data_IF_952590877905
#
_entry.id   IF_952590877905
#
_cell.length_a   1.000
_cell.length_b   1.000
_cell.length_c   1.000
_cell.angle_alpha   90.00
_cell.angle_beta   90.00
_cell.angle_gamma   90.00
#
_symmetry.space_group_name_H-M   'P 1'
#
loop_
_entity.id
_entity.type
_entity.pdbx_description
1 polymer ?
#
# COMPACT_ATOMS: atom_id res chain seq x y z
N UNK A 1 -38.39 -6.58 6.10
CA UNK A 1 -36.86 -6.97 6.38
C UNK A 1 -35.88 -7.08 5.02
N UNK A 2 -35.53 -5.72 4.36
CA UNK A 2 -34.39 -5.76 3.58
C UNK A 2 -33.43 -6.66 3.76
N UNK A 3 -32.96 -7.81 2.86
CA UNK A 3 -31.94 -8.96 2.88
C UNK A 3 -30.75 -7.85 2.79
N UNK A 4 -29.00 -7.57 3.39
CA UNK A 4 -28.33 -7.35 2.87
C UNK A 4 -27.70 -7.49 2.03
N UNK A 5 -28.13 -9.18 1.66
CA UNK A 5 -27.51 -9.60 0.15
C UNK A 5 -27.73 -9.27 -1.42
N UNK A 6 -28.86 -7.80 -1.22
CA UNK A 6 -29.16 -7.41 -2.11
C UNK A 6 -28.38 -5.66 -2.79
N UNK A 7 -27.43 -5.71 -1.91
CA UNK A 7 -27.10 -4.47 -2.11
C UNK A 7 -26.07 -4.34 -3.38
N UNK A 8 -26.45 -3.54 -4.38
CA UNK A 8 -25.82 -3.87 -5.77
C UNK A 8 -24.32 -2.99 -5.44
N UNK A 9 -23.24 -4.27 -6.18
CA UNK A 9 -22.30 -3.91 -6.18
C UNK A 9 -21.94 -2.24 -6.51
N UNK A 10 -21.24 -1.28 -5.39
CA UNK A 10 -20.81 -0.13 -5.79
C UNK A 10 -19.70 0.25 -6.42
N UNK A 11 -19.67 0.47 -7.99
CA UNK A 11 -18.32 0.51 -8.61
C UNK A 11 -17.51 1.89 -8.09
N UNK A 12 -16.68 2.10 -8.73
CA UNK A 12 -15.84 3.52 -8.57
C UNK A 12 -17.12 4.44 -9.26
N UNK A 13 -16.88 6.15 -8.88
CA UNK A 13 -16.78 7.14 -9.39
C UNK A 13 -16.91 7.12 -11.02
N UNK A 14 -17.43 8.17 -11.55
CA UNK A 14 -17.15 8.34 -13.23
C UNK A 14 -15.67 8.94 -13.53
N UNK A 15 -15.02 9.25 -12.85
CA UNK A 15 -13.75 9.64 -12.56
C UNK A 15 -12.67 8.58 -12.23
N UNK A 16 -13.06 7.22 -12.05
CA UNK A 16 -12.29 6.02 -11.53
C UNK A 16 -12.04 5.96 -10.00
N UNK A 17 -12.21 7.02 -9.46
CA UNK A 17 -12.04 7.03 -7.88
C UNK A 17 -13.08 6.24 -6.90
N UNK A 18 -12.73 5.24 -5.54
CA UNK A 18 -13.78 5.11 -5.17
C UNK A 18 -13.55 6.00 -3.80
N UNK A 19 -14.89 6.70 -3.76
CA UNK A 19 -14.75 8.09 -2.29
C UNK A 19 -15.07 7.01 -0.98
N UNK A 20 -14.87 7.27 -0.33
CA UNK A 20 -14.23 6.78 1.11
C UNK A 20 -14.31 7.99 2.63
N UNK A 21 -14.90 8.39 3.50
CA UNK A 21 -14.67 9.18 4.60
C UNK A 21 -13.22 8.89 5.32
N UNK A 22 -12.71 9.93 5.60
CA UNK A 22 -11.64 9.48 6.58
C UNK A 22 -12.04 8.31 7.38
N UNK A 23 -12.62 7.74 7.96
CA UNK A 23 -13.04 6.93 9.50
C UNK A 23 -12.76 5.63 8.33
N UNK A 24 -13.34 5.71 6.91
CA UNK A 24 -13.14 4.00 6.64
C UNK A 24 -11.96 4.26 5.83
N UNK A 25 -11.56 4.79 5.75
CA UNK A 25 -9.96 4.64 5.70
C UNK A 25 -9.07 3.97 6.90
N UNK A 26 -9.41 4.79 7.54
CA UNK A 26 -8.48 4.29 8.91
C UNK A 26 -9.16 2.73 9.47
N UNK A 27 -10.22 2.29 8.90
CA UNK A 27 -10.85 0.94 9.21
C UNK A 27 -10.76 0.19 7.90
N UNK A 28 -9.58 0.08 6.52
CA UNK A 28 -9.67 -0.36 5.57
C UNK A 28 -8.82 -1.83 6.04
N UNK A 29 -9.40 -2.87 5.80
CA UNK A 29 -8.86 -4.29 5.34
C UNK A 29 -8.50 -4.60 4.06
N UNK A 30 -7.39 -4.58 4.02
CA UNK A 30 -6.64 -4.96 3.32
C UNK A 30 -5.99 -6.17 2.95
N UNK A 31 -5.72 -7.17 1.40
CA UNK A 31 -5.47 -8.33 1.43
C UNK A 31 -4.01 -7.97 0.59
N UNK A 32 -2.82 -8.58 0.70
CA UNK A 32 -1.63 -8.17 0.11
C UNK A 32 -1.88 -9.07 -1.32
N UNK A 33 -1.43 -8.52 -2.24
CA UNK A 33 -1.94 -9.33 -3.58
C UNK A 33 -0.58 -9.76 -4.13
N UNK A 34 0.23 -8.77 -3.78
CA UNK A 34 2.33 -9.34 -4.51
C UNK A 34 3.24 -7.95 -4.12
N UNK A 35 4.56 -8.73 -4.27
CA UNK A 35 5.46 -7.75 -3.87
C UNK A 35 6.78 -8.36 -4.68
N UNK A 36 7.69 -7.53 -4.90
CA UNK A 36 8.94 -7.64 -5.76
C UNK A 36 9.74 -7.14 -5.47
N UNK A 37 10.90 -7.39 -5.68
CA UNK A 37 12.47 -6.67 -5.48
C UNK A 37 12.50 -5.66 -6.80
N UNK A 38 13.02 -4.48 -6.48
CA UNK A 38 13.43 -3.59 -7.80
C UNK A 38 14.42 -3.19 -7.81
N UNK A 39 15.55 -3.44 -8.61
CA UNK A 39 16.87 -2.82 -8.64
C UNK A 39 17.07 -1.57 -8.78
N UNK A 40 16.29 -1.11 -9.90
CA UNK A 40 16.05 -0.12 -10.74
C UNK A 40 15.70 1.23 -9.58
N UNK A 41 14.36 1.12 -8.70
CA UNK A 41 14.29 1.89 -7.55
C UNK A 41 15.50 2.00 -6.82
N UNK A 42 15.88 0.91 -6.78
CA UNK A 42 16.88 0.91 -5.28
C UNK A 42 18.21 1.99 -5.73
N UNK A 43 18.94 2.03 -7.27
CA UNK A 43 19.60 2.71 -7.57
C UNK A 43 19.45 4.06 -7.58
N UNK A 44 17.63 4.26 -7.96
CA UNK A 44 17.16 5.52 -7.59
C UNK A 44 17.28 6.67 -6.09
N UNK A 45 16.82 5.38 -5.28
CA UNK A 45 16.89 6.19 -4.10
C UNK A 45 18.07 6.39 -3.41
N UNK A 46 19.55 5.27 -3.67
CA UNK A 46 21.22 5.99 -3.38
C UNK A 46 21.55 7.06 -4.27
N UNK A 47 20.73 7.10 -5.31
CA UNK A 47 21.22 8.59 -6.30
C UNK A 47 20.80 9.53 -5.72
N UNK A 48 19.53 9.88 -4.85
CA UNK A 48 18.88 10.55 -4.00
C UNK A 48 19.30 10.36 -2.67
N UNK A 49 20.38 10.24 -1.93
CA UNK A 49 21.10 10.03 -0.66
C UNK A 49 20.19 9.25 -0.05
N UNK A 50 19.72 8.47 -0.28
CA UNK A 50 18.36 7.30 0.64
C UNK A 50 19.76 6.16 0.74
N UNK A 51 20.19 5.63 2.24
CA UNK A 51 20.69 5.00 2.92
C UNK A 51 19.89 3.30 2.63
N UNK A 52 19.53 2.90 1.28
CA UNK A 52 18.80 1.54 0.80
C UNK A 52 19.65 0.28 0.57
N UNK A 53 18.61 -0.65 1.53
CA UNK A 53 19.83 -1.77 1.18
C UNK A 53 19.21 -2.72 0.01
N UNK A 54 17.96 -2.75 0.17
CA UNK A 54 16.99 -3.57 -0.85
C UNK A 54 15.53 -2.57 -0.83
N UNK A 55 15.22 -2.69 -2.69
CA UNK A 55 14.30 -1.55 -2.72
C UNK A 55 12.96 -2.53 -3.45
N UNK A 56 11.79 -2.14 -3.77
CA UNK A 56 11.11 -3.51 -4.12
C UNK A 56 9.41 -2.15 -4.35
N UNK A 57 8.30 -2.87 -4.98
CA UNK A 57 6.99 -2.41 -4.90
C UNK A 57 6.23 -3.27 -4.32
N UNK A 58 5.31 -3.08 -3.69
CA UNK A 58 3.78 -3.94 -3.48
C UNK A 58 2.58 -3.45 -3.59
N UNK A 59 1.99 -4.46 -3.84
CA UNK A 59 0.49 -3.90 -4.11
C UNK A 59 -0.40 -4.52 -3.43
N UNK A 60 -1.47 -4.20 -3.05
CA UNK A 60 -2.82 -4.62 -1.92
C UNK A 60 -4.26 -4.25 -2.13
N UNK A 61 -4.99 -5.07 -1.83
CA UNK A 61 -6.65 -4.52 -2.46
C UNK A 61 -7.32 -4.72 -1.47
N UNK A 62 -8.25 -4.33 -1.48
CA UNK A 62 -9.88 -4.86 -1.30
C UNK A 62 -10.77 -5.50 -1.92
N UNK A 63 -10.77 -6.51 -2.15
CA UNK A 63 -11.86 -7.39 -3.00
C UNK A 63 -13.31 -6.62 -2.78
N UNK A 64 -13.96 -6.65 -4.08
CA UNK A 64 -15.25 -5.70 -3.76
C UNK A 64 -16.08 -7.37 -3.41
N UNK A 65 -17.12 -6.23 -2.53
CA UNK A 65 -18.27 -7.01 -1.87
C UNK A 65 -19.34 -6.09 -1.99
N UNK A 66 -20.41 -6.48 -1.31
CA UNK A 66 -21.88 -6.05 -1.59
C UNK A 66 -21.38 -4.85 -0.32
N UNK A 67 -22.30 -3.75 -1.56
CA UNK A 67 -21.54 -2.51 -0.54
C UNK A 67 -20.35 -1.84 -0.53
N UNK A 68 -18.93 -2.69 -1.19
CA UNK A 68 -18.38 -2.32 -1.16
C UNK A 68 -17.27 -2.28 -2.36
N UNK A 69 -17.20 -1.23 -3.29
CA UNK A 69 -15.90 -1.23 -4.37
C UNK A 69 -14.76 -1.66 -4.41
N UNK A 70 -14.13 -2.18 -4.96
CA UNK A 70 -12.54 -3.05 -5.19
C UNK A 70 -11.97 -1.36 -5.14
N UNK A 71 -10.78 -1.85 -4.36
CA UNK A 71 -9.74 -0.83 -4.17
C UNK A 71 -8.29 -1.51 -4.49
N UNK A 72 -7.68 -0.98 -4.80
CA UNK A 72 -6.11 -1.04 -5.27
C UNK A 72 -5.39 -0.27 -4.23
N UNK A 73 -4.24 -0.55 -3.56
CA UNK A 73 -3.49 0.38 -3.43
C UNK A 73 -2.18 -0.45 -3.44
N UNK A 74 -0.72 0.36 -4.03
CA UNK A 74 0.28 0.02 -3.97
C UNK A 74 0.99 1.19 -3.98
N UNK A 75 2.49 0.60 -3.65
CA UNK A 75 3.35 1.53 -2.89
C UNK A 75 5.10 0.86 -3.10
N UNK A 76 5.62 1.94 -3.81
CA UNK A 76 7.30 1.56 -3.63
C UNK A 76 7.92 1.53 -1.80
N UNK A 77 8.73 0.21 -1.96
CA UNK A 77 9.24 0.58 -0.76
C UNK A 77 10.86 -0.06 -0.69
N UNK A 78 11.56 0.32 0.35
CA UNK A 78 12.84 0.34 0.57
C UNK A 78 13.11 -0.38 2.34
N UNK A 79 14.53 -1.22 2.49
CA UNK A 79 14.50 -1.67 3.90
C UNK A 79 15.87 -0.52 3.94
N UNK A 80 15.91 0.14 5.10
CA UNK A 80 16.79 1.83 5.53
C UNK A 80 18.18 0.94 6.21
N UNK A 81 19.00 1.54 5.45
CA UNK A 81 20.26 0.59 5.65
C UNK A 81 20.97 0.95 7.37
N UNK A 82 20.11 1.98 8.35
CA UNK A 82 20.73 2.30 9.49
C UNK A 82 19.75 1.28 10.61
N UNK A 83 18.59 0.86 10.14
CA UNK A 83 17.80 0.94 11.47
C UNK A 83 17.17 -0.72 10.68
N UNK A 84 17.44 -1.28 9.41
CA UNK A 84 16.96 -2.62 8.67
C UNK A 84 15.17 -2.25 8.39
N UNK A 85 15.20 -1.35 8.99
CA UNK A 85 13.00 -1.18 8.89
C UNK A 85 12.63 -0.95 7.18
N UNK A 86 11.17 -1.22 7.15
CA UNK A 86 11.19 -1.24 5.79
C UNK A 86 9.73 0.29 5.92
N UNK A 87 10.48 1.10 4.86
CA UNK A 87 10.03 2.56 4.41
C UNK A 87 9.52 2.95 3.27
N UNK A 88 8.03 3.18 2.98
CA UNK A 88 7.37 3.25 2.09
C UNK A 88 8.28 4.65 1.34
N UNK A 89 8.63 4.81 0.42
CA UNK A 89 9.64 4.97 -0.80
C UNK A 89 8.98 6.45 -0.81
N UNK A 90 9.37 7.82 -0.67
CA UNK A 90 9.00 8.87 -1.07
C UNK A 90 7.80 9.52 -0.23
N UNK A 91 7.23 8.48 0.75
CA UNK A 91 5.83 8.15 1.49
C UNK A 91 4.70 8.49 0.32
N UNK A 92 4.68 7.87 -0.84
CA UNK A 92 4.18 7.91 -1.85
C UNK A 92 3.08 6.66 -1.90
N UNK A 93 1.50 6.67 -1.71
CA UNK A 93 1.07 5.64 -2.13
C UNK A 93 0.14 6.00 -2.63
N UNK A 94 -0.15 4.77 -4.14
CA UNK A 94 -1.19 5.19 -5.36
C UNK A 94 -2.00 4.39 -4.75
N UNK A 95 -3.36 4.69 -5.79
CA UNK A 95 -4.71 3.88 -5.39
C UNK A 95 -5.93 4.55 -5.89
N UNK A 96 -6.75 4.11 -6.23
CA UNK A 96 -7.97 4.08 -6.37
C UNK A 96 -8.94 5.13 -5.42
N UNK A 97 -8.59 5.19 -4.61
CA UNK A 97 -9.28 5.72 -3.06
C UNK A 97 -9.42 7.08 -3.60
N UNK A 98 -10.42 7.96 -3.07
CA UNK A 98 -9.97 9.47 -2.91
C UNK A 98 -11.37 10.21 -1.47
N UNK A 99 -9.86 10.56 -0.65
CA UNK A 99 -11.09 10.44 0.83
C UNK A 99 -11.95 11.56 0.71
N UNK A 100 -12.80 11.52 1.20
CA UNK A 100 -14.28 12.62 1.54
C UNK A 100 -14.12 13.56 2.85
N UNK A 101 -14.41 14.63 3.12
CA UNK A 101 -14.88 15.01 4.43
C UNK A 101 -15.79 14.81 4.71
N UNK A 102 -16.53 15.50 5.55
CA UNK A 102 -18.01 15.66 6.28
C UNK A 102 -19.08 15.69 5.27
N UNK A 103 -19.00 16.72 4.62
CA UNK A 103 -19.81 17.39 3.54
C UNK A 103 -19.67 16.34 2.21
N UNK A 104 -18.73 15.76 2.15
CA UNK A 104 -18.70 14.65 0.76
C UNK A 104 -18.08 15.04 -0.22
N UNK A 105 -16.65 16.35 0.10
CA UNK A 105 -15.88 16.74 -0.39
C UNK A 105 -14.28 16.00 -0.95
N UNK A 106 -14.02 16.25 -1.56
CA UNK A 106 -12.74 15.49 -2.22
C UNK A 106 -11.48 15.95 -1.21
N UNK A 107 -10.81 15.43 -0.29
CA UNK A 107 -9.62 15.47 0.38
C UNK A 107 -8.40 16.10 -0.33
N UNK A 108 -8.58 15.85 -1.12
CA UNK A 108 -7.36 15.64 -2.33
C UNK A 108 -6.49 14.29 -1.89
N UNK A 109 -5.36 14.43 -3.09
CA UNK A 109 -5.00 13.08 -3.20
C UNK A 109 -3.57 13.10 -2.09
N UNK A 110 -2.72 14.45 -1.78
CA UNK A 110 -1.91 14.17 -0.72
C UNK A 110 -2.52 13.65 0.38
N UNK A 111 -3.85 14.19 1.00
CA UNK A 111 -4.03 13.60 2.22
C UNK A 111 -4.98 12.30 2.68
N UNK A 112 -5.66 12.21 1.33
CA UNK A 112 -5.62 10.50 0.55
C UNK A 112 -4.66 9.64 1.06
N UNK A 113 -3.70 9.86 0.78
CA UNK A 113 -2.26 9.02 0.90
C UNK A 113 -1.69 9.15 2.05
N UNK A 114 -1.69 10.25 2.79
CA UNK A 114 -1.23 10.53 4.11
C UNK A 114 -1.97 8.97 5.29
N UNK A 115 -3.37 9.55 5.01
CA UNK A 115 -4.75 8.65 5.62
C UNK A 115 -4.26 6.80 5.31
N UNK A 116 -3.90 6.71 4.31
CA UNK A 116 -3.76 5.43 3.38
C UNK A 116 -2.10 4.74 4.54
N UNK A 117 -1.26 5.23 4.24
CA UNK A 117 -0.20 5.26 4.87
C UNK A 117 0.09 4.94 6.37
N UNK A 118 -0.95 5.96 6.95
CA UNK A 118 -1.04 5.48 8.28
C UNK A 118 -1.68 4.17 8.36
N UNK A 119 -2.82 3.65 7.80
CA UNK A 119 -3.05 2.76 7.83
C UNK A 119 -2.83 1.58 7.37
N UNK A 120 -1.82 1.59 6.55
CA UNK A 120 -0.48 0.57 6.55
C UNK A 120 -0.06 0.04 7.33
N UNK A 121 0.34 1.28 8.08
CA UNK A 121 1.33 1.24 9.00
C UNK A 121 0.66 0.31 10.59
N UNK A 122 -0.73 0.55 10.34
CA UNK A 122 -1.60 -0.50 11.48
C UNK A 122 -1.79 -1.73 10.91
N UNK A 123 -1.57 -2.23 9.95
CA UNK A 123 -1.59 -3.63 9.13
C UNK A 123 -0.20 -4.23 9.34
N UNK A 124 0.11 -3.64 9.93
CA UNK A 124 1.91 -4.16 9.74
C UNK A 124 2.17 -4.51 8.55
N UNK A 125 2.23 -4.28 7.58
CA UNK A 125 2.16 -4.07 5.88
C UNK A 125 3.96 -4.90 5.78
N UNK A 126 5.05 -4.19 6.37
CA UNK A 126 6.03 -4.82 6.23
C UNK A 126 6.21 -6.32 6.44
N UNK A 127 5.29 -6.99 7.67
CA UNK A 127 5.38 -8.85 7.52
C UNK A 127 4.65 -9.36 6.49
N UNK A 128 3.81 -8.68 5.80
CA UNK A 128 3.55 -9.29 4.44
C UNK A 128 4.23 -9.62 3.38
N UNK A 129 5.21 -8.06 3.63
CA UNK A 129 5.94 -7.89 2.32
C UNK A 129 7.19 -8.61 2.52
N UNK A 130 7.72 -9.11 4.03
CA UNK A 130 8.56 -10.08 3.92
C UNK A 130 8.37 -11.58 3.75
N UNK A 131 7.38 -12.13 4.54
CA UNK A 131 6.37 -13.45 4.32
C UNK A 131 6.30 -13.37 2.83
N UNK A 132 6.29 -12.54 1.99
CA UNK A 132 5.67 -12.78 0.83
C UNK A 132 7.08 -12.92 0.06
N UNK A 133 8.46 -12.25 -0.12
CA UNK A 133 10.11 -12.17 -0.60
C UNK A 133 10.21 -13.51 -0.22
N UNK A 134 10.00 -14.12 1.33
CA UNK A 134 10.92 -15.32 1.60
C UNK A 134 10.11 -16.79 1.04
N UNK A 135 8.85 -16.41 0.94
CA UNK A 135 7.93 -17.70 -0.39
C UNK A 135 9.00 -17.73 -1.51
N UNK A 136 9.72 -16.59 -2.06
CA UNK A 136 10.01 -16.43 -3.40
C UNK A 136 11.68 -16.99 -3.28
N UNK A 137 12.03 -17.00 -2.30
CA UNK A 137 13.43 -16.86 -1.87
C UNK A 137 14.45 -15.79 -2.27
N UNK A 138 13.55 -14.95 -2.60
CA UNK A 138 14.25 -13.14 -2.91
C UNK A 138 15.07 -12.78 -1.76
N UNK A 139 15.09 -13.56 -0.49
CA UNK A 139 16.07 -12.77 0.44
C UNK A 139 17.14 -13.58 0.46
N UNK A 140 17.87 -14.49 -0.43
CA UNK A 140 18.84 -15.08 -0.62
C UNK A 140 20.13 -14.50 -0.48
N UNK A 141 20.04 -12.82 -0.77
CA UNK A 141 21.50 -12.31 -1.48
C UNK A 141 21.59 -11.48 -0.42
N UNK A 142 21.39 -11.57 0.65
CA UNK A 142 22.76 -10.35 1.75
C UNK A 142 23.32 -11.25 3.21
N UNK A 143 24.54 -11.69 2.48
CA UNK A 143 25.21 -12.21 3.63
C UNK A 143 26.22 -12.27 3.32
N UNK A 144 27.47 -11.64 4.00
CA UNK A 144 28.89 -10.96 4.22
C UNK A 144 29.59 -12.67 3.55
N UNK A 145 30.64 -12.38 2.41
CA UNK A 145 31.36 -13.70 2.06
C UNK A 145 32.62 -13.44 2.56
N UNK A 146 32.44 -14.25 4.07
CA UNK A 146 33.53 -14.15 5.49
C UNK A 146 34.68 -15.11 3.95
N UNK A 147 35.57 -14.27 3.75
CA UNK A 147 37.18 -15.00 3.08
C UNK A 147 37.41 -14.96 4.90
#
# INVERSE_FOLDING_TARGET
>A
MNSPLLHRFRGPSTDGYVRLPLHALAELQLVHVSSGIDSGLLVELCASEVDARLAGYTEWERPSSAGAAHLTIGWDWYIDGATGAFVIAWGDVRSNAMGIDSDGVDIGMAQTSAALSRRLAQLNWPAAVAAAMLRRSDFSYAGPTLQ
#
